data_IF_824334831363
#
_entry.id   IF_824334831363
#
_cell.length_a   1.000
_cell.length_b   1.000
_cell.length_c   1.000
_cell.angle_alpha   90.00
_cell.angle_beta   90.00
_cell.angle_gamma   90.00
#
_symmetry.space_group_name_H-M   'P 1'
#
loop_
_entity.id
_entity.type
_entity.pdbx_description
1 polymer ?
#
# COMPACT_ATOMS: atom_id res chain seq x y z
N UNK A 1 -17.73 -17.25 10.84
CA UNK A 1 -17.16 -16.27 10.39
C UNK A 1 -17.08 -15.75 8.96
N UNK A 2 -17.65 -15.52 8.40
CA UNK A 2 -17.53 -14.80 6.94
C UNK A 2 -16.59 -13.84 6.61
N UNK A 3 -16.25 -13.05 5.60
CA UNK A 3 -15.58 -12.01 5.14
C UNK A 3 -14.73 -11.41 5.52
N UNK A 4 -13.43 -11.84 5.14
CA UNK A 4 -12.28 -11.49 4.76
C UNK A 4 -11.40 -12.52 3.42
N UNK A 5 -12.06 -12.47 2.43
CA UNK A 5 -11.55 -13.40 1.42
C UNK A 5 -10.45 -12.52 0.76
N UNK A 6 -9.60 -13.39 1.17
CA UNK A 6 -7.94 -12.77 0.71
C UNK A 6 -7.97 -12.43 -0.52
N UNK A 7 -6.77 -11.17 -1.10
CA UNK A 7 -6.71 -10.74 -2.17
C UNK A 7 -6.37 -11.79 -3.04
N UNK A 8 -5.82 -12.92 -2.86
CA UNK A 8 -5.26 -14.04 -3.67
C UNK A 8 -6.03 -14.70 -3.92
N UNK A 9 -7.62 -15.05 -2.85
CA UNK A 9 -8.67 -15.36 -3.94
C UNK A 9 -9.40 -15.02 -4.65
N UNK A 10 -9.81 -13.38 -4.10
CA UNK A 10 -10.82 -12.45 -4.88
C UNK A 10 -10.43 -12.05 -6.22
N UNK A 11 -9.38 -11.91 -6.18
CA UNK A 11 -8.50 -11.44 -7.13
C UNK A 11 -6.94 -12.04 -7.58
N UNK A 12 -7.63 -13.45 -7.66
CA UNK A 12 -5.54 -13.91 -8.27
C UNK A 12 -5.18 -13.59 -9.66
N UNK A 13 -5.45 -12.96 -10.53
CA UNK A 13 -5.33 -12.39 -11.69
C UNK A 13 -3.98 -11.08 -11.18
N UNK A 14 -4.43 -10.10 -10.33
CA UNK A 14 -3.69 -9.28 -9.50
C UNK A 14 -2.53 -9.78 -8.79
N UNK A 15 -3.03 -10.53 -7.83
CA UNK A 15 -2.27 -11.16 -6.88
C UNK A 15 -0.76 -11.92 -7.74
N UNK A 16 -1.18 -12.47 -8.86
CA UNK A 16 0.00 -13.30 -9.57
C UNK A 16 0.77 -11.82 -10.37
N UNK A 17 0.16 -10.65 -10.37
CA UNK A 17 0.99 -9.41 -11.06
C UNK A 17 2.27 -8.51 -9.82
N UNK A 18 1.40 -8.39 -8.60
CA UNK A 18 2.12 -8.47 -7.20
C UNK A 18 3.00 -9.40 -7.17
N UNK A 19 3.01 -10.64 -7.23
CA UNK A 19 3.92 -11.73 -6.78
C UNK A 19 5.29 -11.31 -7.87
N UNK A 20 4.85 -11.64 -9.35
CA UNK A 20 5.52 -11.00 -10.15
C UNK A 20 6.38 -9.63 -10.07
N UNK A 21 5.87 -8.93 -9.59
CA UNK A 21 6.95 -7.54 -9.26
C UNK A 21 7.57 -7.90 -7.76
N UNK A 22 7.03 -8.55 -7.17
CA UNK A 22 7.92 -8.84 -5.54
C UNK A 22 8.95 -9.19 -6.03
N UNK A 23 9.08 -10.57 -6.94
CA UNK A 23 9.88 -11.70 -7.42
C UNK A 23 11.19 -11.17 -7.81
N UNK A 24 11.23 -9.48 -8.83
CA UNK A 24 11.70 -9.30 -9.81
C UNK A 24 12.74 -8.32 -8.71
N UNK A 25 11.86 -7.69 -8.00
CA UNK A 25 12.88 -6.69 -6.76
C UNK A 25 13.95 -8.20 -5.77
N UNK A 26 13.26 -8.95 -5.04
CA UNK A 26 14.25 -9.82 -5.24
C UNK A 26 15.61 -10.42 -5.85
N UNK A 27 15.20 -10.63 -7.10
CA UNK A 27 16.14 -11.36 -8.22
C UNK A 27 17.27 -10.03 -8.36
N UNK A 28 16.99 -8.66 -8.47
CA UNK A 28 17.94 -7.75 -8.59
C UNK A 28 17.56 -6.44 -7.41
N UNK A 29 18.44 -6.86 -6.53
CA UNK A 29 18.14 -6.33 -4.89
C UNK A 29 18.76 -4.93 -5.58
N UNK A 30 17.82 -3.71 -5.64
CA UNK A 30 18.32 -2.69 -5.72
C UNK A 30 18.22 -1.24 -4.26
N UNK A 31 18.96 -0.36 -4.09
CA UNK A 31 18.70 0.35 -2.89
C UNK A 31 18.38 1.95 -3.53
N UNK A 32 17.18 2.21 -2.91
CA UNK A 32 16.74 3.75 -2.85
C UNK A 32 16.74 4.40 -1.76
N UNK A 33 16.75 5.86 -1.62
CA UNK A 33 17.36 6.65 -0.40
C UNK A 33 15.55 7.42 -0.33
N UNK A 34 14.55 7.12 0.84
CA UNK A 34 13.84 7.46 1.60
C UNK A 34 13.38 8.36 2.16
N UNK A 35 12.77 9.65 2.32
CA UNK A 35 12.80 10.54 3.13
C UNK A 35 12.31 9.79 4.86
N UNK A 36 13.42 10.43 5.70
CA UNK A 36 12.78 10.39 7.21
C UNK A 36 11.60 11.15 8.07
N UNK A 37 10.42 10.40 8.07
CA UNK A 37 10.12 11.25 8.75
C UNK A 37 10.13 11.86 10.13
N UNK A 38 9.83 13.29 10.15
CA UNK A 38 9.68 14.51 10.60
C UNK A 38 11.68 14.93 10.92
N UNK A 39 12.64 14.51 10.33
CA UNK A 39 14.07 14.85 9.90
C UNK A 39 14.11 16.55 9.54
N UNK A 40 14.24 17.35 10.19
CA UNK A 40 14.24 18.62 10.42
C UNK A 40 15.28 19.28 8.92
N UNK A 41 16.34 18.54 8.87
CA UNK A 41 17.36 18.82 7.65
C UNK A 41 17.12 17.76 6.41
N UNK A 42 16.01 17.46 6.24
CA UNK A 42 15.11 16.51 5.08
C UNK A 42 16.12 15.44 4.62
N UNK A 43 16.51 15.08 6.14
CA UNK A 43 17.81 13.53 6.00
C UNK A 43 16.96 12.61 5.21
N UNK A 44 17.78 11.45 4.69
CA UNK A 44 16.81 10.48 3.95
C UNK A 44 17.95 9.08 4.36
N UNK A 45 17.03 7.97 4.19
CA UNK A 45 17.68 6.75 4.92
C UNK A 45 17.54 5.85 3.34
N UNK A 46 18.56 4.99 3.22
CA UNK A 46 18.52 3.91 2.36
C UNK A 46 17.74 2.70 3.01
N UNK A 47 17.07 2.08 1.80
CA UNK A 47 15.90 1.21 1.97
C UNK A 47 16.44 0.36 0.31
N UNK A 48 15.51 -0.94 0.51
CA UNK A 48 15.82 -1.48 -0.42
C UNK A 48 14.12 -1.81 -1.27
N UNK A 49 14.37 -1.25 -2.61
CA UNK A 49 13.71 -1.87 -3.64
C UNK A 49 12.51 -3.19 -3.60
N UNK A 50 11.35 -3.20 -3.25
CA UNK A 50 9.87 -1.97 -3.46
C UNK A 50 9.94 -1.10 -1.90
N UNK A 51 10.60 -1.34 -0.82
CA UNK A 51 9.78 -0.57 0.14
C UNK A 51 10.24 1.15 -0.03
N UNK A 52 9.22 1.51 0.07
CA UNK A 52 8.92 2.68 0.20
C UNK A 52 8.31 3.32 -1.34
N UNK A 53 7.80 2.22 -1.81
CA UNK A 53 6.68 2.40 -2.98
C UNK A 53 5.81 2.10 -3.14
N UNK A 54 4.98 2.16 -4.23
CA UNK A 54 3.22 1.82 -3.99
C UNK A 54 3.68 1.27 -5.60
N UNK A 55 2.76 -0.29 -6.12
CA UNK A 55 2.59 -0.33 -6.60
C UNK A 55 0.73 -0.31 -7.51
N UNK A 56 0.46 0.69 -8.32
CA UNK A 56 -0.76 -0.01 -8.61
C UNK A 56 -1.36 -0.53 -9.90
N UNK A 57 -2.09 -1.72 -10.05
CA UNK A 57 -2.62 -3.29 -10.22
C UNK A 57 -3.80 -2.40 -11.29
N UNK A 58 -3.73 -2.36 -12.77
CA UNK A 58 -4.99 -2.31 -13.38
C UNK A 58 -6.36 -3.09 -12.55
N UNK A 59 -7.66 -2.96 -13.36
CA UNK A 59 -8.36 -4.23 -12.92
C UNK A 59 -8.33 -5.10 -14.06
N UNK A 60 -7.90 -6.62 -13.55
CA UNK A 60 -7.60 -7.52 -14.29
C UNK A 60 -9.23 -8.35 -14.75
N UNK A 61 -9.40 -8.33 -16.51
CA UNK A 61 -10.22 -8.99 -17.23
C UNK A 61 -10.87 -10.20 -16.39
N UNK A 62 -9.90 -10.71 -16.27
CA UNK A 62 -9.99 -12.36 -15.47
C UNK A 62 -10.69 -12.48 -14.10
N UNK A 63 -10.06 -11.76 -13.54
CA UNK A 63 -11.01 -11.00 -11.83
C UNK A 63 -12.20 -10.75 -11.89
N UNK A 64 -12.74 -9.96 -12.97
CA UNK A 64 -13.47 -9.71 -13.20
C UNK A 64 -15.07 -10.27 -13.59
N UNK A 65 -16.04 -10.71 -13.06
CA UNK A 65 -17.45 -11.06 -13.32
C UNK A 65 -18.25 -9.98 -13.83
N UNK A 66 -19.09 -10.37 -14.92
CA UNK A 66 -20.26 -9.65 -15.91
C UNK A 66 -20.86 -8.89 -14.96
N UNK A 67 -21.04 -7.53 -14.58
CA UNK A 67 -22.17 -6.82 -14.35
C UNK A 67 -21.65 -6.23 -12.61
N UNK A 68 -20.32 -7.12 -12.26
CA UNK A 68 -19.49 -6.38 -11.27
C UNK A 68 -18.87 -5.28 -11.27
N UNK A 69 -18.51 -4.09 -10.43
CA UNK A 69 -17.69 -3.18 -10.35
C UNK A 69 -15.77 -4.01 -10.67
N UNK A 70 -15.62 -3.15 -11.15
CA UNK A 70 -14.10 -3.66 -11.78
C UNK A 70 -12.96 -2.63 -10.39
N UNK A 71 -11.96 -3.33 -9.86
CA UNK A 71 -11.35 -2.74 -8.56
C UNK A 71 -9.68 -2.57 -9.08
N UNK A 72 -9.31 -1.39 -8.58
CA UNK A 72 -7.79 -1.19 -9.25
C UNK A 72 -7.38 -1.88 -7.18
N UNK A 73 -6.64 -2.52 -7.46
CA UNK A 73 -5.64 -3.37 -6.69
C UNK A 73 -4.06 -2.39 -6.21
N UNK A 74 -3.99 -1.82 -5.56
CA UNK A 74 -2.75 -0.90 -4.53
C UNK A 74 -2.02 -1.60 -3.30
N UNK A 75 -0.80 -1.87 -3.86
CA UNK A 75 0.22 -2.45 -3.17
C UNK A 75 1.03 -1.43 -2.43
N UNK A 76 1.29 -0.95 -0.86
CA UNK A 76 1.99 -0.61 -0.35
C UNK A 76 3.49 -1.06 0.25
N UNK A 77 4.51 -0.97 0.01
CA UNK A 77 5.20 -1.54 0.31
C UNK A 77 5.80 -1.18 1.31
N UNK A 78 5.85 -1.74 2.93
CA UNK A 78 5.65 -1.05 4.06
C UNK A 78 7.31 -1.91 4.83
N UNK A 79 7.18 -2.98 4.73
CA UNK A 79 7.97 -3.66 5.64
C UNK A 79 8.20 -4.83 4.43
N UNK A 80 9.20 -5.80 4.86
CA UNK A 80 10.29 -6.66 3.82
C UNK A 80 9.22 -8.27 3.85
N UNK A 81 8.89 -8.57 5.72
CA UNK A 81 8.10 -9.70 6.02
C UNK A 81 7.33 -9.11 6.92
N UNK A 82 6.68 -10.17 7.82
CA UNK A 82 5.25 -9.55 8.14
C UNK A 82 5.11 -11.00 9.53
N UNK A 83 4.37 -10.11 10.73
CA UNK A 83 4.39 -10.87 12.14
C UNK A 83 5.34 -10.81 12.75
N UNK A 84 5.97 -11.95 13.51
CA UNK A 84 6.89 -11.71 14.28
C UNK A 84 8.57 -11.57 13.34
N UNK A 85 8.37 -11.70 11.73
CA UNK A 85 9.45 -11.00 11.55
C UNK A 85 9.28 -9.50 10.74
N UNK A 86 8.53 -8.63 10.70
CA UNK A 86 8.00 -7.89 10.53
C UNK A 86 9.18 -6.29 10.89
N UNK A 87 9.63 -5.29 10.45
CA UNK A 87 10.73 -4.81 10.14
C UNK A 87 10.12 -3.69 11.54
N UNK A 88 11.27 -3.01 11.89
CA UNK A 88 10.62 -2.02 13.26
C UNK A 88 10.04 -0.84 12.73
N UNK A 89 8.96 -0.86 13.75
CA UNK A 89 7.79 0.27 13.55
C UNK A 89 8.37 1.11 12.73
N UNK A 90 9.32 2.04 13.46
CA UNK A 90 9.89 3.34 12.92
C UNK A 90 10.04 3.13 11.26
N UNK A 91 10.50 2.09 10.52
CA UNK A 91 11.11 1.81 9.45
C UNK A 91 9.74 1.56 8.93
N UNK A 92 8.59 0.91 9.43
CA UNK A 92 7.92 0.61 8.73
C UNK A 92 6.68 2.13 8.68
N UNK A 93 7.02 3.21 9.48
CA UNK A 93 6.17 4.31 9.10
C UNK A 93 7.16 5.04 8.12
N UNK A 94 8.07 5.16 7.78
CA UNK A 94 8.97 5.83 7.10
C UNK A 94 8.39 5.32 5.97
N UNK A 95 8.94 4.27 5.84
CA UNK A 95 8.49 3.78 4.63
C UNK A 95 6.82 3.69 3.95
N UNK A 96 5.98 3.59 4.93
CA UNK A 96 4.33 4.26 4.61
C UNK A 96 4.23 5.88 4.47
N UNK A 97 5.14 6.26 4.83
CA UNK A 97 5.34 7.55 4.21
C UNK A 97 5.62 7.85 3.02
N UNK A 98 6.70 7.55 2.66
CA UNK A 98 7.23 7.63 1.46
C UNK A 98 6.36 6.73 0.26
N UNK A 99 6.02 5.55 0.47
CA UNK A 99 4.94 4.84 -0.51
C UNK A 99 3.24 5.88 -0.29
N UNK A 100 3.17 6.70 0.47
CA UNK A 100 2.00 7.15 0.14
C UNK A 100 2.06 8.73 -0.77
N UNK A 101 3.29 8.90 -0.03
CA UNK A 101 3.39 9.82 -1.21
C UNK A 101 3.85 9.57 -2.96
N UNK A 102 4.70 8.19 -2.88
CA UNK A 102 5.04 7.84 -4.44
C UNK A 102 3.22 7.44 -4.82
N UNK A 103 2.38 6.93 -4.36
CA UNK A 103 0.97 6.60 -4.81
C UNK A 103 -0.01 7.79 -4.88
N UNK A 104 0.74 9.30 -4.40
CA UNK A 104 0.00 10.47 -4.71
C UNK A 104 0.20 10.56 -6.14
N UNK A 105 1.96 10.54 -6.34
CA UNK A 105 2.56 10.48 -7.18
C UNK A 105 2.23 10.02 -8.51
N UNK A 106 2.12 8.88 -8.58
CA UNK A 106 1.73 7.78 -9.76
C UNK A 106 0.18 8.29 -9.84
N UNK A 107 -1.19 8.52 -8.75
CA UNK A 107 -2.36 8.96 -8.99
C UNK A 107 -2.34 10.43 -10.15
N UNK A 108 -1.37 11.09 -9.70
CA UNK A 108 -1.44 12.36 -10.92
C UNK A 108 -0.64 12.02 -11.98
N UNK A 109 -0.26 11.41 -12.31
CA UNK A 109 0.94 10.74 -13.53
C UNK A 109 -0.67 9.81 -14.50
N UNK A 110 -1.20 9.65 -13.68
CA UNK A 110 -2.16 8.71 -14.54
C UNK A 110 -3.14 10.10 -14.87
N UNK A 111 -3.85 10.99 -14.37
CA UNK A 111 -4.67 11.66 -14.38
C UNK A 111 -4.23 12.57 -15.35
N UNK A 112 -2.99 13.25 -15.37
CA UNK A 112 -2.12 14.20 -16.26
C UNK A 112 -2.10 13.58 -17.54
N UNK A 113 -1.80 12.34 -17.82
CA UNK A 113 -1.96 11.09 -18.83
C UNK A 113 -3.45 11.06 -19.89
N UNK A 114 -4.47 11.48 -18.91
CA UNK A 114 -6.09 11.07 -19.29
C UNK A 114 -5.68 9.47 -19.47
N UNK A 115 -4.91 8.43 -18.49
CA UNK A 115 -5.18 7.03 -18.20
C UNK A 115 -6.22 7.18 -17.41
N UNK A 116 -6.89 5.60 -17.57
CA UNK A 116 -7.79 5.46 -16.54
C UNK A 116 -7.24 5.55 -15.23
N UNK A 117 -7.69 5.56 -13.94
CA UNK A 117 -7.50 5.58 -12.81
C UNK A 117 -8.52 5.57 -11.72
N UNK A 118 -8.19 4.65 -10.62
CA UNK A 118 -9.26 4.94 -9.70
C UNK A 118 -10.17 5.95 -9.43
N UNK A 119 -12.14 5.72 -9.04
CA UNK A 119 -12.44 7.04 -8.72
C UNK A 119 -12.38 7.38 -7.75
N UNK A 120 -12.42 6.19 -6.63
CA UNK A 120 -11.90 6.74 -5.14
C UNK A 120 -11.35 5.29 -3.88
N UNK A 121 -10.50 5.96 -3.64
CA UNK A 121 -10.01 4.48 -2.83
C UNK A 121 -10.28 4.62 -1.54
N UNK A 122 -9.78 3.07 -1.33
CA UNK A 122 -10.66 2.87 0.28
C UNK A 122 -9.45 1.49 0.67
N UNK A 123 -8.93 1.86 1.91
CA UNK A 123 -8.48 1.41 2.71
C UNK A 123 -8.80 0.59 3.55
N UNK A 124 -8.03 -0.67 3.95
CA UNK A 124 -8.52 -0.84 5.95
C UNK A 124 -7.45 -0.38 6.68
N UNK A 125 -7.29 -0.68 7.74
CA UNK A 125 -6.93 -0.12 8.74
C UNK A 125 -5.00 -0.87 8.24
N UNK A 126 -4.46 -0.46 7.73
CA UNK A 126 -2.84 -1.14 7.05
C UNK A 126 -2.10 -0.44 8.09
N UNK A 127 -1.19 -1.91 8.36
CA UNK A 127 -0.18 -1.89 9.45
C UNK A 127 -0.74 -2.12 10.89
N UNK A 128 -1.84 -1.80 11.04
CA UNK A 128 -2.54 -2.46 12.40
C UNK A 128 -2.93 -4.03 12.89
N UNK A 129 -2.72 -4.83 11.77
CA UNK A 129 -2.52 -6.46 12.00
C UNK A 129 -1.14 -6.75 11.97
N UNK A 130 -1.10 -7.20 11.08
CA UNK A 130 0.46 -8.50 11.07
C UNK A 130 1.56 -7.63 11.37
N UNK A 131 1.49 -6.59 11.36
CA UNK A 131 2.86 -5.51 11.55
C UNK A 131 2.90 -4.46 12.80
N UNK A 132 1.48 -4.78 14.03
CA UNK A 132 1.02 -4.10 15.09
C UNK A 132 1.55 -2.97 14.98
N UNK A 133 1.42 -1.87 13.89
CA UNK A 133 1.60 -0.91 14.44
C UNK A 133 0.36 0.09 14.77
N UNK A 134 0.63 1.05 15.63
CA UNK A 134 -0.94 1.13 16.43
C UNK A 134 -1.44 2.49 15.61
N UNK A 135 -2.86 1.96 14.86
CA UNK A 135 -3.36 3.25 13.87
C UNK A 135 -3.58 4.58 14.05
N UNK A 136 -3.41 4.98 15.40
CA UNK A 136 -3.09 6.28 14.83
C UNK A 136 -1.97 6.79 14.51
N UNK A 137 -0.95 6.13 14.25
CA UNK A 137 0.56 6.30 13.93
C UNK A 137 0.17 6.09 12.05
N UNK A 138 -0.43 5.62 11.40
CA UNK A 138 -0.95 5.48 10.01
C UNK A 138 -1.90 6.23 9.85
N UNK A 139 -2.82 6.64 10.84
CA UNK A 139 -3.93 7.53 10.35
C UNK A 139 -3.55 9.43 9.91
N UNK A 140 -2.24 9.10 10.63
CA UNK A 140 -2.01 10.52 11.06
C UNK A 140 -1.26 10.42 9.44
N UNK A 141 -0.25 9.41 9.19
CA UNK A 141 0.85 9.58 7.91
C UNK A 141 -0.54 9.40 6.30
N UNK A 142 -1.78 9.01 6.45
CA UNK A 142 -2.83 9.32 5.32
C UNK A 142 -3.24 10.69 5.50
N UNK A 143 -3.67 11.44 6.69
CA UNK A 143 -3.92 13.03 7.15
C UNK A 143 -3.29 13.64 6.59
N UNK A 144 -2.12 13.66 6.53
CA UNK A 144 -0.77 14.48 6.57
C UNK A 144 -0.50 14.22 4.88
N UNK A 145 0.26 13.18 4.53
CA UNK A 145 0.63 13.20 3.22
C UNK A 145 0.18 11.99 2.02
N UNK A 146 -1.16 11.12 2.29
CA UNK A 146 -1.70 10.50 1.62
C UNK A 146 -2.79 11.23 0.65
N UNK A 147 -3.07 10.17 -0.39
CA UNK A 147 -4.28 10.48 -0.93
C UNK A 147 -5.80 10.49 -0.73
N UNK A 148 -6.47 11.28 -0.72
CA UNK A 148 -8.18 10.90 0.10
C UNK A 148 -8.67 9.69 0.06
N UNK A 149 -8.71 8.85 0.73
CA UNK A 149 -8.69 7.28 0.97
C UNK A 149 -10.20 7.20 2.20
N UNK A 150 -10.91 6.86 1.76
CA UNK A 150 -12.26 5.95 2.93
C UNK A 150 -11.22 4.74 3.34
N UNK A 151 -11.15 4.89 4.83
CA UNK A 151 -10.96 3.79 5.78
C UNK A 151 -12.04 3.27 6.14
N UNK A 152 -11.45 1.77 5.60
CA UNK A 152 -13.17 1.01 6.02
C UNK A 152 -12.82 -0.29 7.75
N UNK A 153 -14.35 0.18 8.58
CA UNK A 153 -13.77 -0.19 9.56
C UNK A 153 -14.56 -1.60 9.61
N UNK A 154 -14.34 -2.94 10.21
CA UNK A 154 -15.30 -4.51 10.67
C UNK A 154 -16.38 -3.82 11.26
N UNK A 155 -17.52 -4.21 10.70
CA UNK A 155 -18.98 -4.04 11.70
C UNK A 155 -18.92 -3.91 13.14
N UNK A 156 -17.95 -4.81 13.96
CA UNK A 156 -17.85 -5.17 15.62
C UNK A 156 -16.66 -4.36 15.77
N UNK A 157 -15.97 -3.28 15.40
CA UNK A 157 -14.87 -2.28 16.00
C UNK A 157 -16.08 -1.48 16.53
N UNK A 158 -15.61 -1.45 18.08
CA UNK A 158 -16.13 -0.18 19.17
C UNK A 158 -15.36 0.43 19.36
N UNK A 159 -14.28 0.30 19.06
CA UNK A 159 -13.11 1.28 19.07
C UNK A 159 -12.83 2.69 17.99
N UNK A 160 -13.48 3.44 17.50
CA UNK A 160 -13.28 4.32 16.55
C UNK A 160 -13.26 5.11 17.12
#
# INVERSE_FOLDING_TARGET
MQWLIPISVKYPAAYRIHVGYCKSHTKTPMAHDIPVLQAPDGRTVSTRLPLGTAQIIAPQPSDARLGEKRYWIICLFTSYAYGGRADPVDQIINNTHAALQDLQRQLRELHEKGAAAPDALYACRFNSGLFAVPWAKTRKLIEDVGPEMTVVYPVNDVNV
#
